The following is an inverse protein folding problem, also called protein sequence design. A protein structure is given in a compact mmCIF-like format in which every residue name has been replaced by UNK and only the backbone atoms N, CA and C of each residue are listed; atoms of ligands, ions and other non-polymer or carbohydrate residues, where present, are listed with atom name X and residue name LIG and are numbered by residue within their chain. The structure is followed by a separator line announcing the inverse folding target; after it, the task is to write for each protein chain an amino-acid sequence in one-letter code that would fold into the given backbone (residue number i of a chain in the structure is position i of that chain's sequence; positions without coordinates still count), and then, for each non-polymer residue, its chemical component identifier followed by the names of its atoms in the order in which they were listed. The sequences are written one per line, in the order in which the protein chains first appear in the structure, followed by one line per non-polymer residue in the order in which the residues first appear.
data_IF_187981207038
#
_entry.id   IF_187981207038
#
_cell.length_a   1.000
_cell.length_b   1.000
_cell.length_c   1.000
_cell.angle_alpha   90.00
_cell.angle_beta   90.00
_cell.angle_gamma   90.00
#
_symmetry.space_group_name_H-M   'P 1'
#
loop_
_entity.id
_entity.type
_entity.pdbx_description
1 polymer ?
#
# COMPACT_ATOMS: atom_id res chain seq x y z
N UNK A 1 1.99 -2.89 -22.53
CA UNK A 1 2.51 -2.53 -21.48
C UNK A 1 2.68 -1.02 -20.60
N UNK A 2 1.69 -1.35 -19.34
CA UNK A 2 0.93 -0.07 -18.77
C UNK A 2 1.90 0.24 -18.11
N UNK A 3 2.73 1.73 -17.06
CA UNK A 3 3.74 1.93 -16.65
C UNK A 3 2.51 2.34 -15.32
N UNK A 4 3.36 2.08 -14.39
CA UNK A 4 2.51 1.95 -12.72
C UNK A 4 2.85 3.76 -12.67
N UNK A 5 1.93 4.50 -12.35
CA UNK A 5 1.25 5.87 -12.16
C UNK A 5 2.69 6.40 -10.69
N UNK A 6 2.78 7.76 -11.06
CA UNK A 6 3.84 8.04 -10.12
C UNK A 6 3.86 8.05 -8.67
N UNK A 7 2.58 7.88 -8.12
CA UNK A 7 1.90 7.89 -6.91
C UNK A 7 1.51 6.35 -6.25
N UNK A 8 1.77 5.63 -7.45
CA UNK A 8 1.72 4.47 -6.47
C UNK A 8 2.63 3.16 -7.02
N UNK A 9 2.00 2.48 -6.53
CA UNK A 9 2.91 0.84 -6.53
C UNK A 9 2.31 -0.46 -6.73
N UNK A 10 2.62 -1.17 -6.89
CA UNK A 10 2.52 -2.91 -7.17
C UNK A 10 2.96 -4.14 -6.21
N UNK A 11 2.02 -4.57 -4.63
CA UNK A 11 2.65 -5.41 -4.39
C UNK A 11 2.90 -6.62 -4.67
N UNK A 12 4.02 -7.33 -4.24
CA UNK A 12 4.99 -8.35 -5.11
C UNK A 12 4.39 -9.55 -4.89
N UNK A 13 3.65 -9.49 -3.69
CA UNK A 13 2.77 -10.61 -3.24
C UNK A 13 1.25 -10.76 -3.40
N UNK A 14 0.68 -9.76 -3.52
CA UNK A 14 -0.75 -9.86 -3.94
C UNK A 14 -1.14 -9.24 -5.45
N UNK A 15 0.06 -8.43 -5.87
CA UNK A 15 -0.02 -8.10 -7.42
C UNK A 15 -1.57 -6.57 -6.80
N UNK A 16 -1.61 -6.46 -5.86
CA UNK A 16 -2.60 -5.18 -5.45
C UNK A 16 -1.84 -3.87 -5.87
N UNK A 17 -2.48 -3.03 -6.48
CA UNK A 17 -1.93 -1.77 -6.71
C UNK A 17 -1.93 -0.97 -5.45
N UNK A 18 -1.00 0.35 -5.03
CA UNK A 18 -1.50 1.03 -3.58
C UNK A 18 -0.91 2.36 -3.93
N UNK A 19 -1.79 3.00 -3.09
CA UNK A 19 -1.30 4.33 -3.24
C UNK A 19 -0.05 4.79 -2.29
N UNK A 20 0.67 5.90 -2.85
CA UNK A 20 2.50 5.82 -2.24
C UNK A 20 2.02 6.62 -0.99
N UNK A 21 1.02 7.71 -1.08
CA UNK A 21 0.29 8.13 -0.28
C UNK A 21 -0.19 7.77 1.45
N UNK A 22 -1.23 6.63 0.86
CA UNK A 22 -1.88 5.90 2.06
C UNK A 22 -0.98 4.90 2.56
N UNK A 23 -0.11 3.89 2.03
CA UNK A 23 0.63 2.85 1.98
C UNK A 23 2.10 2.52 1.96
N UNK A 24 2.55 3.93 1.91
CA UNK A 24 4.15 4.02 1.58
C UNK A 24 5.13 2.67 2.24
N UNK A 25 4.64 2.11 2.86
CA UNK A 25 5.49 0.83 3.34
C UNK A 25 5.13 -0.29 3.62
N UNK A 26 3.89 -0.74 3.40
CA UNK A 26 3.07 -1.98 3.31
C UNK A 26 2.14 -1.38 2.87
N UNK A 27 1.48 -3.42 2.04
CA UNK A 27 0.04 -3.57 1.64
C UNK A 27 -0.79 -3.64 2.38
N UNK A 28 -1.83 -2.70 2.36
CA UNK A 28 -3.07 -3.07 2.94
C UNK A 28 -3.92 -4.49 3.18
N UNK A 29 -3.97 -4.83 1.83
CA UNK A 29 -4.20 -6.01 1.53
C UNK A 29 -3.69 -7.15 2.39
N UNK A 30 -2.52 -7.30 1.85
CA UNK A 30 -1.71 -8.42 2.43
C UNK A 30 -0.87 -8.78 3.69
N UNK A 31 -0.53 -7.16 3.81
CA UNK A 31 1.03 -7.14 5.02
C UNK A 31 2.38 -6.90 4.85
N UNK A 32 2.17 -7.46 3.20
CA UNK A 32 3.62 -7.49 2.64
C UNK A 32 4.61 -6.21 3.23
N UNK A 33 5.86 -6.00 3.37
CA UNK A 33 6.55 -4.79 3.38
C UNK A 33 6.96 -4.67 2.37
N UNK A 34 6.41 -3.07 1.82
CA UNK A 34 7.43 -3.22 0.28
C UNK A 34 8.81 -2.55 0.28
N UNK A 35 9.23 -3.42 -0.68
CA UNK A 35 10.62 -4.33 -0.75
C UNK A 35 10.61 -4.27 -2.64
N UNK A 36 12.35 -4.66 -3.25
CA UNK A 36 12.73 -4.85 -4.23
C UNK A 36 11.82 -5.57 -5.04
N UNK A 37 10.49 -6.71 -4.52
CA UNK A 37 9.99 -6.93 -5.00
C UNK A 37 8.46 -7.00 -5.52
N UNK A 38 8.16 -5.42 -5.14
CA UNK A 38 7.24 -4.69 -5.29
C UNK A 38 7.67 -3.77 -6.75
N UNK A 39 7.18 -3.27 -7.57
CA UNK A 39 7.03 -2.46 -8.79
C UNK A 39 6.96 -1.34 -8.17
N UNK A 40 7.73 -0.34 -9.06
CA UNK A 40 7.39 1.06 -7.97
C UNK A 40 7.07 2.15 -9.16
N UNK A 41 6.84 3.21 -8.79
CA UNK A 41 6.31 4.55 -9.90
C UNK A 41 7.28 3.95 -11.28
N UNK A 42 6.83 4.62 -12.05
CA UNK A 42 7.10 4.55 -13.97
C UNK A 42 8.06 3.45 -13.82
N UNK A 43 7.81 2.55 -13.19
CA UNK A 43 8.16 0.78 -13.54
C UNK A 43 7.07 0.44 -14.54
N UNK A 44 7.59 -0.64 -15.46
CA UNK A 44 6.82 -1.26 -16.22
C UNK A 44 5.76 -2.62 -15.51
N UNK A 45 4.86 -2.29 -15.74
CA UNK A 45 3.88 -4.02 -15.18
C UNK A 45 3.29 -4.26 -16.24
N UNK A 46 3.92 -5.41 -16.59
CA UNK A 46 3.42 -6.72 -17.75
C UNK A 46 1.79 -6.98 -16.95
N UNK A 47 1.01 -6.34 -17.36
CA UNK A 47 -0.69 -6.42 -16.79
C UNK A 47 -1.19 -7.86 -18.06
N UNK A 48 -0.64 -8.92 -17.30
CA UNK A 48 -0.79 -10.29 -17.47
C UNK A 48 -2.26 -10.60 -17.63
N UNK A 49 -3.10 -9.74 -17.75
CA UNK A 49 -4.59 -10.00 -17.41
C UNK A 49 -5.38 -11.15 -18.36
N UNK A 50 -4.65 -11.83 -18.72
CA UNK A 50 -4.68 -13.42 -18.25
C UNK A 50 -4.70 -13.87 -17.01
N UNK A 51 -5.17 -13.24 -15.93
CA UNK A 51 -5.51 -13.94 -14.55
C UNK A 51 -6.51 -14.91 -15.19
N UNK A 52 -5.77 -16.09 -15.30
CA UNK A 52 -6.18 -17.30 -15.16
C UNK A 52 -6.07 -17.98 -13.99
N UNK A 53 -7.00 -18.04 -12.89
CA UNK A 53 -7.07 -18.31 -11.62
C UNK A 53 -6.27 -19.88 -12.16
N UNK A 54 -5.22 -19.40 -11.47
CA UNK A 54 -4.60 -20.81 -11.12
C UNK A 54 -2.83 -21.11 -11.47
N UNK A 55 -2.47 -20.18 -12.05
CA UNK A 55 -1.07 -20.27 -12.43
C UNK A 55 -0.25 -19.51 -11.55
N UNK A 56 -0.15 -20.34 -10.45
CA UNK A 56 1.56 -20.24 -9.68
C UNK A 56 2.39 -20.94 -10.86
N UNK A 57 3.45 -20.59 -10.45
CA UNK A 57 4.81 -21.21 -11.05
C UNK A 57 5.29 -20.23 -12.65
N UNK A 58 5.92 -19.03 -12.38
CA UNK A 58 7.56 -19.64 -12.05
C UNK A 58 8.78 -18.37 -11.89
N UNK A 59 7.79 -16.94 -11.03
CA UNK A 59 8.20 -16.61 -10.63
C UNK A 59 8.73 -16.16 -9.29
N UNK A 60 10.46 -16.71 -9.50
CA UNK A 60 11.09 -16.77 -7.53
C UNK A 60 10.48 -16.34 -7.03
N UNK A 61 9.82 -16.73 -5.66
CA UNK A 61 9.03 -16.81 -4.63
C UNK A 61 10.08 -15.18 -3.71
N UNK A 62 9.57 -14.06 -3.78
CA UNK A 62 10.22 -12.86 -3.34
C UNK A 62 10.89 -13.54 -1.96
N UNK A 63 12.41 -13.22 -2.05
CA UNK A 63 12.55 -14.12 -0.74
C UNK A 63 12.12 -13.53 0.19
N UNK A 64 11.55 -14.16 0.96
CA UNK A 64 10.22 -13.95 2.06
C UNK A 64 11.22 -13.40 3.07
N UNK A 65 11.86 -12.05 3.32
CA UNK A 65 12.21 -11.10 3.79
C UNK A 65 12.24 -11.39 5.64
N UNK A 66 12.97 -11.86 5.92
CA UNK A 66 13.06 -12.68 7.30
C UNK A 66 12.19 -11.94 8.07
N UNK A 67 11.16 -12.28 9.03
CA UNK A 67 9.89 -11.14 9.55
C UNK A 67 10.83 -10.81 10.91
N UNK A 68 11.78 -9.76 11.09
CA UNK A 68 12.48 -8.99 12.15
C UNK A 68 11.08 -8.62 12.76
N UNK A 69 10.38 -9.43 13.92
CA UNK A 69 9.86 -9.53 14.72
C UNK A 69 10.43 -8.36 15.73
N UNK A 70 10.40 -7.40 15.70
CA UNK A 70 11.22 -6.51 16.78
C UNK A 70 10.89 -6.72 18.20
N UNK A 71 11.28 -8.02 18.92
CA UNK A 71 11.20 -8.63 20.13
C UNK A 71 12.35 -7.38 20.88
N UNK A 72 11.84 -6.66 21.36
CA UNK A 72 12.96 -5.94 22.34
C UNK A 72 13.82 -6.89 23.09
N UNK A 73 15.02 -6.77 23.58
CA UNK A 73 15.75 -6.88 24.73
C UNK A 73 17.28 -6.84 23.89
N UNK A 74 17.56 -5.59 24.78
CA UNK A 74 19.55 -5.87 25.03
C UNK A 74 20.28 -6.12 24.59
N UNK A 75 21.45 -5.01 24.44
CA UNK A 75 23.23 -5.15 24.09
C UNK A 75 23.66 -6.07 24.09
N UNK A 76 24.31 -6.39 23.22
CA UNK A 76 26.04 -6.78 23.50
C UNK A 76 26.78 -5.84 22.56
N UNK A 77 27.81 -5.13 23.16
CA UNK A 77 28.67 -4.42 22.58
C UNK A 77 29.79 -5.20 22.65
N UNK A 78 30.29 -5.68 21.17
CA UNK A 78 32.01 -5.77 21.17
C UNK A 78 32.54 -5.16 20.39
N UNK A 79 33.39 -4.81 21.07
CA UNK A 79 34.79 -3.81 20.47
C UNK A 79 35.80 -5.49 20.43
N UNK A 80 36.36 -4.83 18.76
CA UNK A 80 37.78 -5.69 18.73
C UNK A 80 38.27 -5.52 16.87
N UNK A 81 39.10 -5.49 16.41
CA UNK A 81 39.93 -4.42 16.66
C UNK A 81 41.04 -4.60 15.69
N UNK A 82 41.84 -3.69 15.32
CA UNK A 82 42.76 -2.91 13.91
C UNK A 82 42.55 -3.66 13.25
N UNK A 83 42.44 -3.56 11.93
CA UNK A 83 42.86 -3.75 10.42
C UNK A 83 43.06 -2.63 9.57
N UNK A 84 44.25 -1.59 9.67
CA UNK A 84 44.87 -0.50 9.41
C UNK A 84 45.41 -0.69 7.38
N UNK A 85 44.13 0.05 6.63
CA UNK A 85 44.94 0.24 5.59
C UNK A 85 44.73 1.78 4.72
N UNK A 86 45.62 2.16 4.00
CA UNK A 86 45.64 3.26 3.70
C UNK A 86 45.18 3.21 2.16
N UNK A 87 44.01 4.23 1.74
CA UNK A 87 43.23 4.40 1.17
C UNK A 87 43.23 5.55 0.36
N UNK A 88 44.10 5.51 -0.90
CA UNK A 88 44.25 7.32 -1.28
C UNK A 88 43.16 7.97 -1.92
N UNK A 89 43.31 8.95 -0.96
CA UNK A 89 41.64 10.20 -1.51
C UNK A 89 42.10 10.45 -2.56
N UNK A 90 40.17 10.04 -3.07
CA UNK A 90 39.78 10.79 -3.94
C UNK A 90 38.98 12.06 -3.97
N UNK A 91 38.81 13.53 -4.50
CA UNK A 91 38.56 14.37 -4.10
C UNK A 91 37.06 14.42 -3.88
N UNK A 92 36.18 14.68 -2.96
CA UNK A 92 35.26 14.73 -2.59
C UNK A 92 34.51 16.02 -2.62
N UNK A 93 33.47 16.06 -3.78
CA UNK A 93 32.60 17.08 -4.51
C UNK A 93 31.52 16.92 -3.56
N UNK A 94 31.74 18.11 -2.34
CA UNK A 94 30.08 18.70 -1.57
C UNK A 94 29.49 19.27 -2.74
N UNK A 95 28.64 18.50 -2.82
CA UNK A 95 27.14 19.15 -3.59
C UNK A 95 26.29 19.66 -2.53
N UNK A 96 26.38 20.79 -2.17
CA UNK A 96 25.56 21.69 -1.22
C UNK A 96 24.45 21.40 -2.19
N UNK A 97 23.27 20.82 -1.27
CA UNK A 97 22.07 21.15 -1.83
C UNK A 97 21.36 22.20 -1.15
N UNK A 98 21.49 23.75 -1.29
CA UNK A 98 20.81 24.65 -0.87
C UNK A 98 19.66 24.65 -1.23
N UNK A 99 18.27 24.46 -0.18
CA UNK A 99 17.56 25.51 -0.13
C UNK A 99 15.95 25.55 -1.57
N UNK A 100 15.39 23.80 -0.90
CA UNK A 100 14.19 24.52 -1.40
C UNK A 100 13.22 24.36 -0.49
N UNK A 101 13.63 24.50 0.42
CA UNK A 101 12.38 24.86 1.81
C UNK A 101 11.14 25.45 1.53
N UNK A 102 10.80 24.93 0.48
CA UNK A 102 9.50 25.88 0.14
C UNK A 102 8.24 25.24 0.91
N UNK A 103 8.08 25.58 2.25
CA UNK A 103 6.64 26.04 2.59
C UNK A 103 5.49 25.27 2.74
N UNK A 104 5.21 23.90 3.28
CA UNK A 104 4.56 22.88 3.65
C UNK A 104 4.08 22.84 4.84
N UNK A 105 4.20 24.10 5.81
CA UNK A 105 3.66 24.12 7.25
C UNK A 105 2.27 24.96 7.75
N UNK A 106 1.53 24.93 6.22
CA UNK A 106 0.29 25.89 6.88
C UNK A 106 -0.93 25.17 5.71
N UNK A 107 -1.01 23.59 6.39
CA UNK A 107 -2.93 23.04 6.18
C UNK A 107 -3.26 23.30 7.50
N UNK A 108 -4.66 24.12 7.27
CA UNK A 108 -5.27 24.36 8.62
C UNK A 108 -5.76 22.97 9.00
N UNK A 109 -5.62 22.65 10.14
CA UNK A 109 -6.12 21.24 11.14
C UNK A 109 -7.27 21.46 10.27
N UNK A 110 -7.77 20.02 9.68
CA UNK A 110 -9.38 19.92 9.81
C UNK A 110 -9.65 19.45 10.76
N UNK A 111 -10.71 19.48 11.35
CA UNK A 111 -10.92 18.89 13.16
C UNK A 111 -10.90 17.19 12.61
N UNK A 112 -10.44 16.43 12.87
CA UNK A 112 -10.76 15.11 12.92
C UNK A 112 -12.11 15.13 13.67
N UNK A 113 -12.33 14.58 12.46
CA UNK A 113 -13.54 13.44 13.12
C UNK A 113 -12.84 12.02 13.59
N UNK A 114 -13.21 12.09 14.82
CA UNK A 114 -12.82 11.08 15.77
C UNK A 114 -14.82 11.10 16.45
N UNK A 115 -15.29 10.81 15.25
CA UNK A 115 -16.67 10.00 15.32
C UNK A 115 -16.58 9.06 15.00
N UNK A 116 -15.94 8.23 15.80
CA UNK A 116 -16.91 6.85 15.95
C UNK A 116 -17.84 6.67 16.27
N UNK A 117 -18.81 6.78 14.80
CA UNK A 117 -20.17 6.78 14.22
C UNK A 117 -20.31 5.28 14.53
N UNK A 118 -21.13 4.53 15.71
CA UNK A 118 -21.25 3.01 15.97
C UNK A 118 -22.25 3.10 14.93
N UNK A 119 -21.82 2.19 13.69
CA UNK A 119 -22.52 1.63 12.55
C UNK A 119 -23.82 1.07 12.81
N UNK A 120 -24.72 1.70 14.38
CA UNK A 120 -26.00 1.26 14.46
C UNK A 120 -27.12 2.02 13.77
N UNK A 121 -27.80 1.12 12.44
CA UNK A 121 -28.73 1.88 12.27
C UNK A 121 -28.66 2.96 11.61
N UNK A 122 -28.05 3.62 10.44
CA UNK A 122 -28.31 4.58 9.81
C UNK A 122 -29.67 4.23 9.62
N UNK A 123 -30.93 5.15 10.09
CA UNK A 123 -32.43 4.96 9.74
C UNK A 123 -32.86 5.38 8.41
N UNK A 124 -33.21 4.70 7.84
CA UNK A 124 -33.73 5.02 6.52
C UNK A 124 -32.94 5.67 5.97
N UNK A 125 -31.94 5.44 5.30
CA UNK A 125 -31.27 6.07 3.82
C UNK A 125 -32.33 5.73 3.02
N UNK A 126 -32.55 7.57 2.50
CA UNK A 126 -33.37 7.87 1.70
C UNK A 126 -33.49 6.68 0.37
N UNK A 127 -34.71 6.96 -0.46
CA UNK A 127 -34.59 6.11 -1.57
C UNK A 127 -33.41 5.99 -2.53
N UNK A 128 -33.07 4.47 -2.61
CA UNK A 128 -31.58 4.45 -3.76
C UNK A 128 -32.21 5.37 -4.74
N UNK A 129 -30.58 6.12 -5.04
CA UNK A 129 -31.01 6.83 -6.01
C UNK A 129 -31.00 5.84 -7.39
N UNK A 130 -31.60 6.76 -8.36
CA UNK A 130 -32.16 5.83 -9.89
C UNK A 130 -31.29 4.61 -10.09
N UNK A 131 -30.95 3.78 -10.09
CA UNK A 131 -29.82 2.99 -10.66
C UNK A 131 -29.10 1.94 -9.51
N UNK A 132 -29.88 2.06 -8.50
CA UNK A 132 -29.28 1.55 -7.43
C UNK A 132 -30.49 0.86 -6.36
N UNK A 133 -29.35 -0.35 -5.78
CA UNK A 133 -30.39 -0.90 -4.64
C UNK A 133 -29.63 -0.95 -3.18
N UNK A 134 -30.31 -1.22 -2.08
CA UNK A 134 -29.53 -1.82 -1.05
C UNK A 134 -29.71 -3.28 -0.27
N UNK A 135 -28.94 -3.36 -0.33
CA UNK A 135 -28.34 -5.09 -0.24
C UNK A 135 -29.69 -5.32 1.33
N UNK A 136 -30.61 -6.04 0.88
CA UNK A 136 -31.31 -6.71 2.05
C UNK A 136 -30.82 -7.49 3.78
N UNK A 137 -29.33 -7.89 2.81
CA UNK A 137 -28.79 -8.88 3.59
C UNK A 137 -27.85 -8.00 4.95
N UNK A 138 -27.02 -7.02 4.30
CA UNK A 138 -26.02 -6.34 4.74
C UNK A 138 -26.07 -4.95 5.08
N UNK A 139 -27.25 -4.20 3.86
CA UNK A 139 -27.24 -2.99 4.23
C UNK A 139 -26.79 -2.06 3.45
N UNK A 140 -25.62 -2.60 2.58
CA UNK A 140 -24.78 -2.05 1.55
C UNK A 140 -25.40 -1.49 0.29
N UNK A 141 -25.30 -0.35 -0.32
CA UNK A 141 -25.73 0.45 -1.35
C UNK A 141 -24.85 -0.82 -2.97
N UNK A 142 -25.18 -0.73 -3.91
CA UNK A 142 -24.93 -1.54 -4.69
C UNK A 142 -25.58 -0.52 -6.16
N UNK A 143 -24.83 -0.88 -7.27
CA UNK A 143 -25.25 -0.15 -8.56
C UNK A 143 -26.07 -1.24 -9.35
N UNK A 144 -26.98 -0.57 -10.26
CA UNK A 144 -27.74 -1.62 -10.93
C UNK A 144 -27.01 -1.72 -12.12
N UNK A 145 -26.07 -1.86 -12.41
CA UNK A 145 -24.60 -2.32 -13.42
C UNK A 145 -23.91 -3.34 -12.84
N UNK A 146 -23.94 -3.37 -11.38
CA UNK A 146 -23.48 -4.64 -10.95
C UNK A 146 -24.31 -5.88 -11.08
N UNK A 147 -23.58 -6.89 -11.08
CA UNK A 147 -24.44 -8.22 -10.91
C UNK A 147 -25.45 -8.24 -10.12
N UNK A 148 -26.45 -9.37 -10.04
CA UNK A 148 -27.61 -9.75 -9.59
C UNK A 148 -27.02 -10.15 -7.87
N UNK A 149 -25.68 -9.76 -6.96
CA UNK A 149 -25.03 -9.99 -6.52
C UNK A 149 -24.89 -9.41 -5.48
N UNK A 150 -24.85 -9.06 -4.09
CA UNK A 150 -23.94 -7.93 -3.31
C UNK A 150 -22.61 -8.33 -3.34
N UNK A 151 -21.35 -7.67 -3.96
CA UNK A 151 -19.90 -7.91 -3.89
C UNK A 151 -19.14 -8.02 -2.18
N UNK A 152 -20.11 -7.25 -1.23
CA UNK A 152 -19.91 -7.04 -0.18
C UNK A 152 -20.50 -8.40 0.77
N UNK A 153 -21.50 -9.27 0.53
CA UNK A 153 -21.89 -10.43 1.53
C UNK A 153 -22.37 -11.35 0.54
N UNK A 154 -22.62 -11.41 -0.68
CA UNK A 154 -22.23 -12.65 -1.71
C UNK A 154 -24.17 -12.70 -1.93
N UNK A 155 -24.50 -12.14 -1.50
CA UNK A 155 -26.40 -11.98 -1.36
C UNK A 155 -27.23 -11.93 -2.59
N UNK A 156 -28.09 -12.42 -3.27
CA UNK A 156 -28.96 -12.14 -4.48
C UNK A 156 -29.18 -10.50 -3.79
N UNK A 157 -29.73 -9.71 -5.16
CA UNK A 157 -30.48 -8.84 -4.85
C UNK A 157 -32.25 -9.46 -4.17
#
# INVERSE_FOLDING_TARGET
MSRVPADMWICGSCKGGNLIALTGTSCPVCGHQRDSCCIGPGEIYSDNTEFSRGQSDSQPPCPTAPSFHTNGTAFHAHLADAGRLPHVAAPSTNHSTSEYEAEYDQYPSWPELKTSIPLTNCPGGGTPAPGSWICQQCGAANSDLTPEFCPICGSGR
#
